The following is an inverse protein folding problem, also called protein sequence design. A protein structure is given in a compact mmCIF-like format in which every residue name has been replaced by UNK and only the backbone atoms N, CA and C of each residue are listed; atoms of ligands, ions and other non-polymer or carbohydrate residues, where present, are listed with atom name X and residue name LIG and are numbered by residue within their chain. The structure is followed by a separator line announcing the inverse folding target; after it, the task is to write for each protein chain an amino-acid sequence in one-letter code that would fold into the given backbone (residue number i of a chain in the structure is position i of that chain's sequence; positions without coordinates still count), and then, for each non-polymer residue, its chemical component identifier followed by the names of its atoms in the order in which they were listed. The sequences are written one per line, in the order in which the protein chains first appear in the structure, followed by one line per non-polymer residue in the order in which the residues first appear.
data_IF_795517768497
#
_entry.id   IF_795517768497
#
_cell.length_a   1.000
_cell.length_b   1.000
_cell.length_c   1.000
_cell.angle_alpha   90.00
_cell.angle_beta   90.00
_cell.angle_gamma   90.00
#
_symmetry.space_group_name_H-M   'P 1'
#
loop_
_entity.id
_entity.type
_entity.pdbx_description
1 polymer ?
#
# COMPACT_ATOMS: atom_id res chain seq x y z
N UNK A 1 16.31 -6.94 13.80
CA UNK A 1 17.94 -6.97 14.02
C UNK A 1 18.17 -8.09 13.20
N UNK A 2 17.85 -8.93 13.36
CA UNK A 2 18.18 -10.72 13.27
C UNK A 2 17.22 -10.99 11.58
N UNK A 3 16.08 -10.32 11.69
CA UNK A 3 15.71 -10.66 10.29
C UNK A 3 15.78 -9.90 9.27
N UNK A 4 16.28 -8.68 9.07
CA UNK A 4 17.07 -7.59 8.94
C UNK A 4 18.40 -7.98 7.92
N UNK A 5 19.17 -8.62 9.33
CA UNK A 5 20.62 -9.11 8.83
C UNK A 5 20.26 -10.14 7.84
N UNK A 6 19.39 -11.14 7.83
CA UNK A 6 18.98 -12.18 7.34
C UNK A 6 18.44 -12.07 5.70
N UNK A 7 18.00 -10.97 5.58
CA UNK A 7 17.39 -10.78 4.37
C UNK A 7 18.47 -10.13 3.34
N UNK A 8 19.22 -8.68 4.41
CA UNK A 8 20.18 -8.22 3.74
C UNK A 8 21.51 -9.31 2.78
N UNK A 9 21.76 -10.49 4.06
CA UNK A 9 22.81 -11.15 3.29
C UNK A 9 21.86 -11.79 2.32
N UNK A 10 20.99 -12.45 2.68
CA UNK A 10 19.98 -13.08 1.23
C UNK A 10 20.27 -12.30 -0.35
N UNK A 11 20.10 -10.97 -0.07
CA UNK A 11 19.62 -9.76 -1.03
C UNK A 11 21.03 -9.73 -1.78
N UNK A 12 22.52 -9.72 -1.04
CA UNK A 12 23.37 -9.19 -1.22
C UNK A 12 24.70 -10.50 -1.88
N UNK A 13 23.70 -11.84 -1.53
CA UNK A 13 24.28 -13.31 -2.01
C UNK A 13 23.85 -13.25 -3.91
N UNK A 14 21.90 -12.80 -3.85
CA UNK A 14 21.70 -13.16 -5.04
C UNK A 14 22.24 -12.25 -6.13
N UNK A 15 22.48 -10.79 -5.59
CA UNK A 15 22.91 -10.09 -6.34
C UNK A 15 24.08 -9.89 -6.87
N UNK A 16 24.72 -11.20 -6.66
CA UNK A 16 25.94 -11.76 -7.51
C UNK A 16 25.68 -12.93 -7.97
N UNK A 17 25.00 -13.71 -7.80
CA UNK A 17 24.42 -14.87 -8.56
C UNK A 17 23.96 -14.10 -9.84
N UNK A 18 23.36 -13.61 -9.99
CA UNK A 18 21.95 -13.17 -10.72
C UNK A 18 21.85 -11.36 -11.12
N UNK A 19 22.29 -10.58 -11.34
CA UNK A 19 22.25 -9.19 -11.52
C UNK A 19 21.19 -8.33 -12.07
N UNK A 20 20.33 -9.06 -12.86
CA UNK A 20 19.28 -9.04 -13.81
C UNK A 20 17.96 -9.06 -12.68
N UNK A 21 18.46 -10.14 -11.37
CA UNK A 21 16.74 -10.00 -10.73
C UNK A 21 16.28 -9.02 -10.35
N UNK A 22 15.12 -8.73 -10.47
CA UNK A 22 14.29 -7.87 -9.93
C UNK A 22 14.09 -8.01 -7.99
N UNK A 23 14.90 -7.13 -7.09
CA UNK A 23 13.88 -7.51 -5.44
C UNK A 23 12.86 -7.11 -5.14
N UNK A 24 12.02 -7.95 -4.91
CA UNK A 24 10.70 -6.80 -3.89
C UNK A 24 11.24 -7.36 -2.28
N UNK A 25 10.83 -6.68 -1.79
CA UNK A 25 10.62 -6.96 -0.17
C UNK A 25 10.02 -6.21 0.22
N UNK A 26 8.70 -7.02 0.89
CA UNK A 26 7.47 -6.05 1.48
C UNK A 26 7.19 -6.74 2.77
N UNK A 27 6.90 -5.90 4.34
CA UNK A 27 5.85 -6.93 4.90
C UNK A 27 4.83 -6.96 4.72
N UNK A 28 3.98 -7.86 5.34
CA UNK A 28 3.03 -8.40 5.59
C UNK A 28 1.99 -7.53 6.06
N UNK A 29 2.37 -7.58 7.32
CA UNK A 29 1.47 -6.45 8.18
C UNK A 29 2.54 -5.62 8.96
N UNK A 30 2.06 -4.36 9.84
CA UNK A 30 2.77 -3.89 10.79
C UNK A 30 2.54 -4.59 12.50
N UNK A 31 3.52 -4.00 12.95
CA UNK A 31 3.42 -4.67 14.30
C UNK A 31 2.13 -4.03 15.20
N UNK A 32 1.16 -5.01 15.93
CA UNK A 32 0.46 -4.48 16.67
C UNK A 32 0.28 -3.39 17.59
N UNK A 33 1.40 -3.49 18.13
CA UNK A 33 2.32 -3.01 19.31
C UNK A 33 3.09 -1.78 18.56
N UNK A 34 2.53 -0.79 18.84
CA UNK A 34 3.18 0.77 18.64
C UNK A 34 4.72 0.90 19.12
N UNK A 35 5.92 0.52 18.54
CA UNK A 35 7.33 0.31 18.76
C UNK A 35 7.41 1.36 19.28
N UNK A 36 6.97 2.41 19.34
CA UNK A 36 8.04 4.02 19.70
C UNK A 36 6.78 4.62 20.82
N UNK A 37 7.60 5.30 21.32
CA UNK A 37 7.01 6.55 22.42
C UNK A 37 6.30 7.64 21.86
N UNK A 38 4.99 7.68 22.21
CA UNK A 38 4.25 8.72 21.87
C UNK A 38 4.71 10.10 21.77
N UNK A 39 5.86 10.31 22.81
CA UNK A 39 6.61 11.56 23.04
C UNK A 39 7.40 11.91 22.22
N UNK A 40 8.06 10.65 20.78
CA UNK A 40 8.86 10.78 20.13
C UNK A 40 8.36 11.33 18.88
N UNK A 41 6.68 10.83 18.32
CA UNK A 41 5.77 10.95 17.40
C UNK A 41 5.38 12.14 17.12
N UNK A 42 5.45 13.20 16.29
CA UNK A 42 5.17 14.78 16.25
C UNK A 42 3.38 14.48 15.81
N UNK A 43 2.96 13.59 15.41
CA UNK A 43 1.56 14.04 14.94
C UNK A 43 0.68 12.22 15.71
N UNK A 44 -0.48 12.93 16.31
CA UNK A 44 -0.82 12.29 16.56
C UNK A 44 -1.79 11.19 15.80
N UNK A 45 -2.00 10.97 14.51
CA UNK A 45 -2.55 10.12 14.03
C UNK A 45 -1.25 9.32 13.33
N UNK A 46 0.18 9.40 13.58
CA UNK A 46 1.16 8.75 13.36
C UNK A 46 1.19 7.30 14.23
N UNK A 47 0.24 7.19 15.33
CA UNK A 47 0.17 5.72 16.60
C UNK A 47 -0.81 5.14 14.99
N UNK A 48 -1.84 5.82 14.32
CA UNK A 48 -2.88 4.84 13.38
C UNK A 48 -2.06 4.47 12.51
N UNK A 49 -0.88 4.76 11.82
CA UNK A 49 -0.52 4.71 10.30
C UNK A 49 0.41 3.76 10.84
N UNK A 50 1.47 4.00 11.63
CA UNK A 50 2.35 3.02 12.15
C UNK A 50 1.61 1.40 12.41
N UNK A 51 0.44 1.35 12.70
CA UNK A 51 -0.41 0.45 12.93
C UNK A 51 -0.77 -0.52 11.83
N UNK A 52 -1.11 -0.11 10.43
CA UNK A 52 -1.22 -0.04 8.91
C UNK A 52 -0.29 -0.04 8.66
N UNK A 53 0.93 0.92 8.17
CA UNK A 53 2.29 0.85 7.20
C UNK A 53 2.63 -0.40 7.87
N UNK A 54 3.50 -1.04 6.37
CA UNK A 54 4.39 -2.02 6.23
C UNK A 54 5.87 -1.60 5.27
N UNK A 55 6.83 -2.05 5.50
CA UNK A 55 8.05 -1.34 4.77
C UNK A 55 7.93 -2.05 3.31
N UNK A 56 7.87 -1.55 2.63
CA UNK A 56 8.16 -1.58 0.68
C UNK A 56 9.68 -1.66 0.31
N UNK A 57 9.95 -2.37 -0.33
CA UNK A 57 11.31 -1.79 -1.44
C UNK A 57 11.14 -2.67 -2.67
N UNK A 58 12.05 -1.94 -3.78
CA UNK A 58 12.08 -2.78 -4.91
C UNK A 58 13.84 -2.18 -4.85
N UNK A 59 14.21 -2.78 -5.63
CA UNK A 59 15.56 -2.91 -6.50
C UNK A 59 15.93 -3.87 -7.24
N UNK A 60 17.15 -3.03 -8.33
CA UNK A 60 17.03 -3.49 -10.00
C UNK A 60 18.01 -2.48 -10.54
N UNK A 61 19.13 -2.86 -11.24
CA UNK A 61 19.76 -1.89 -11.60
C UNK A 61 19.17 -1.12 -12.51
N UNK A 62 18.20 -0.77 -13.16
CA UNK A 62 17.76 -0.08 -13.79
C UNK A 62 16.38 0.92 -12.97
N UNK A 63 16.37 0.26 -11.90
CA UNK A 63 15.18 1.28 -11.46
C UNK A 63 15.83 2.86 -11.07
N UNK A 64 14.71 3.54 -11.11
CA UNK A 64 14.57 4.95 -10.41
C UNK A 64 13.96 5.79 -10.03
N UNK A 65 14.17 6.41 -8.89
CA UNK A 65 12.96 6.98 -7.94
C UNK A 65 11.78 7.46 -8.51
N UNK A 66 12.47 8.35 -9.54
CA UNK A 66 11.75 9.25 -10.51
C UNK A 66 10.64 8.59 -11.38
N UNK A 67 10.71 7.19 -11.69
CA UNK A 67 9.77 6.27 -12.39
C UNK A 67 8.59 6.37 -11.25
N UNK A 68 8.83 6.40 -10.34
CA UNK A 68 6.92 6.04 -8.80
C UNK A 68 6.66 7.14 -8.81
N UNK A 69 6.46 8.23 -9.68
CA UNK A 69 5.67 9.41 -9.33
C UNK A 69 5.62 10.25 -7.92
N UNK A 70 7.18 9.96 -7.26
CA UNK A 70 6.96 10.71 -5.68
C UNK A 70 6.15 10.22 -5.02
N UNK A 71 5.50 8.73 -4.90
CA UNK A 71 4.82 8.56 -4.41
C UNK A 71 5.54 7.83 -2.91
N UNK A 72 4.61 8.07 -1.68
CA UNK A 72 4.82 8.56 -0.46
C UNK A 72 3.41 7.15 0.02
N UNK A 73 2.72 6.79 -0.48
CA UNK A 73 1.29 6.18 -0.26
C UNK A 73 1.42 5.14 -1.10
N UNK A 74 1.23 3.81 -0.84
CA UNK A 74 1.04 2.35 -1.45
C UNK A 74 0.60 1.44 -0.53
N UNK A 75 -0.11 0.10 -1.33
CA UNK A 75 -0.89 -0.70 -0.52
C UNK A 75 -0.18 -1.95 -1.69
N UNK A 76 -0.29 -3.34 -0.48
CA UNK A 76 -0.34 -4.59 -1.67
C UNK A 76 -0.51 -4.44 -2.80
N UNK A 77 -1.72 -4.21 -3.06
CA UNK A 77 -2.70 -4.33 -4.51
C UNK A 77 -1.60 -3.75 -5.19
N UNK A 78 -0.95 -2.65 -5.32
CA UNK A 78 0.02 -1.82 -6.24
C UNK A 78 1.24 -2.76 -6.51
N UNK A 79 1.29 -3.59 -6.21
CA UNK A 79 2.90 -4.31 -6.04
C UNK A 79 2.53 -4.83 -7.69
N UNK A 80 1.66 -5.76 -8.11
CA UNK A 80 1.55 -6.59 -9.21
C UNK A 80 1.34 -6.14 -10.26
N UNK A 81 0.22 -4.29 -10.32
CA UNK A 81 0.37 -3.70 -11.65
C UNK A 81 1.87 -3.12 -11.76
N UNK A 82 2.41 -2.88 -10.68
CA UNK A 82 4.00 -1.95 -10.60
C UNK A 82 5.04 -3.04 -11.21
N UNK A 83 4.77 -4.39 -11.08
CA UNK A 83 5.89 -5.31 -11.48
C UNK A 83 5.57 -5.34 -13.54
N UNK A 84 3.87 -5.33 -13.23
CA UNK A 84 3.82 -5.50 -14.82
C UNK A 84 3.72 -4.62 -15.68
N UNK A 85 4.22 -3.32 -15.53
CA UNK A 85 4.34 -2.41 -16.02
C UNK A 85 6.31 -2.01 -16.03
N UNK A 86 6.74 -2.58 -15.02
CA UNK A 86 8.03 -2.84 -15.18
C UNK A 86 8.65 -3.60 -15.85
N UNK A 87 7.97 -4.59 -16.38
CA UNK A 87 8.73 -6.18 -16.83
C UNK A 87 8.01 -6.84 -18.01
N UNK A 88 6.44 -6.01 -18.38
CA UNK A 88 5.70 -6.80 -19.41
C UNK A 88 6.33 -5.99 -20.75
N UNK A 89 6.10 -6.79 -21.69
CA UNK A 89 6.60 -6.53 -23.36
C UNK A 89 5.44 -5.59 -23.53
N UNK A 90 6.07 -4.30 -24.51
CA UNK A 90 5.51 -2.91 -24.58
C UNK A 90 4.07 -3.30 -25.71
N UNK A 91 3.01 -3.28 -25.35
CA UNK A 91 1.67 -3.20 -25.69
C UNK A 91 1.36 -4.50 -25.36
N UNK A 92 1.68 -5.08 -23.85
CA UNK A 92 1.08 -5.91 -23.27
C UNK A 92 0.19 -5.37 -22.39
N UNK A 93 -1.28 -5.99 -22.37
CA UNK A 93 -3.11 -5.13 -21.58
C UNK A 93 -3.03 -6.32 -20.50
N UNK A 94 -3.19 -6.13 -19.16
CA UNK A 94 -3.60 -6.72 -17.78
C UNK A 94 -5.05 -5.96 -17.62
N UNK A 95 -5.33 -6.64 -16.42
CA UNK A 95 -6.69 -5.82 -15.97
C UNK A 95 -5.82 -5.91 -14.15
N UNK A 96 -6.17 -4.44 -13.39
CA UNK A 96 -5.99 -4.28 -12.26
C UNK A 96 -6.74 -3.57 -11.77
N UNK A 97 -6.85 -3.67 -10.38
CA UNK A 97 -8.35 -2.79 -9.28
C UNK A 97 -7.42 -1.63 -9.18
N UNK A 98 -5.96 -1.80 -9.15
CA UNK A 98 -5.19 -0.82 -8.45
C UNK A 98 -4.51 -0.21 -9.11
N UNK A 99 -3.89 1.14 -9.60
CA UNK A 99 -2.44 1.54 -10.19
C UNK A 99 -1.66 0.75 -10.07
N UNK A 100 -0.71 1.01 -10.80
CA UNK A 100 0.87 1.06 -10.69
C UNK A 100 1.39 2.31 -9.73
N UNK A 101 2.45 1.80 -8.67
CA UNK A 101 3.42 2.86 -8.52
C UNK A 101 4.02 3.89 -9.03
N UNK A 102 4.07 3.31 -10.49
CA UNK A 102 4.52 4.39 -11.72
C UNK A 102 3.84 5.55 -12.11
N UNK A 103 2.28 5.44 -11.27
CA UNK A 103 1.35 6.38 -11.53
C UNK A 103 1.42 6.86 -10.12
N UNK A 104 0.22 8.39 -10.00
CA UNK A 104 0.60 8.95 -8.47
C UNK A 104 -0.58 8.80 -7.64
N UNK A 105 -0.01 8.04 -6.62
CA UNK A 105 -1.65 7.11 -5.30
C UNK A 105 -1.89 8.45 -4.78
N UNK A 106 -3.46 9.36 -4.71
CA UNK A 106 -3.75 10.03 -4.11
C UNK A 106 -4.12 9.29 -2.78
N UNK A 107 -4.76 8.08 -2.44
CA UNK A 107 -5.10 7.45 -1.32
C UNK A 107 -4.96 6.19 -1.37
N UNK A 108 -5.05 5.55 -0.53
CA UNK A 108 -5.30 4.12 -0.43
C UNK A 108 -6.19 3.73 0.44
N UNK A 109 -7.25 3.11 0.21
CA UNK A 109 -8.30 2.18 1.24
C UNK A 109 -7.89 1.00 1.49
N UNK A 110 -8.25 0.53 2.91
CA UNK A 110 -8.43 -0.83 3.74
C UNK A 110 -10.10 -1.48 3.92
N UNK A 111 -10.23 -2.18 4.86
CA UNK A 111 -11.63 -2.76 5.11
C UNK A 111 -12.13 -1.74 6.32
N UNK A 112 -10.68 -1.15 7.01
CA UNK A 112 -10.77 -0.57 8.27
C UNK A 112 -10.20 1.24 8.70
N UNK A 113 -10.20 1.38 7.37
CA UNK A 113 -9.14 2.68 7.18
C UNK A 113 -9.44 3.35 5.66
N UNK A 114 -8.80 4.38 5.60
CA UNK A 114 -8.08 4.70 4.49
C UNK A 114 -7.35 5.95 4.67
N UNK A 115 -6.24 5.99 3.61
CA UNK A 115 -5.26 7.19 4.09
C UNK A 115 -5.05 7.98 2.45
N UNK A 116 -4.95 9.27 2.87
CA UNK A 116 -4.21 10.38 2.11
C UNK A 116 -2.52 10.57 2.66
N UNK A 117 -2.63 11.48 1.88
CA UNK A 117 -0.59 12.06 2.34
C UNK A 117 -0.83 13.05 3.49
N UNK A 118 -2.06 13.63 3.74
CA UNK A 118 -2.23 14.39 5.04
C UNK A 118 -3.07 13.90 5.99
N UNK A 119 -4.17 12.77 6.07
CA UNK A 119 -4.92 12.01 6.58
C UNK A 119 -5.18 11.00 6.69
N UNK A 120 -6.21 10.39 7.45
CA UNK A 120 -6.47 9.06 7.77
C UNK A 120 -7.76 9.24 8.44
N UNK A 121 -8.29 8.31 8.18
CA UNK A 121 -9.57 7.78 8.70
C UNK A 121 -9.73 6.19 9.27
N UNK A 122 -10.71 6.39 9.92
CA UNK A 122 -10.56 4.87 10.42
C UNK A 122 -12.46 4.77 10.61
N UNK A 123 -12.75 3.14 10.16
CA UNK A 123 -14.25 2.82 10.88
C UNK A 123 -14.49 2.07 12.41
N UNK A 124 -15.01 2.88 12.92
CA UNK A 124 -15.66 2.84 14.32
C UNK A 124 -17.26 2.89 14.49
N UNK A 125 -17.67 1.76 15.47
CA UNK A 125 -19.29 1.81 15.99
C UNK A 125 -20.01 2.14 14.61
N UNK A 126 -20.01 1.60 13.60
CA UNK A 126 -20.73 1.53 12.49
C UNK A 126 -20.45 3.12 11.64
N UNK A 127 -19.32 4.23 12.35
CA UNK A 127 -19.14 5.12 11.88
C UNK A 127 -17.76 5.41 11.25
N UNK A 128 -17.77 5.64 10.23
CA UNK A 128 -16.64 6.45 9.72
C UNK A 128 -15.93 7.63 10.03
N UNK A 129 -14.61 7.80 10.52
CA UNK A 129 -14.16 8.59 11.70
C UNK A 129 -12.55 8.93 10.85
N UNK A 130 -12.67 10.27 10.92
CA UNK A 130 -11.03 11.30 10.22
C UNK A 130 -10.37 11.24 11.43
N UNK A 131 -9.55 10.93 11.87
CA UNK A 131 -8.45 11.84 12.43
C UNK A 131 -7.34 12.56 11.77
N UNK A 132 -7.77 13.87 12.08
CA UNK A 132 -7.22 15.50 11.58
C UNK A 132 -5.65 14.87 12.14
N UNK A 133 -4.75 15.89 11.21
CA UNK A 133 -3.52 16.79 12.12
C UNK A 133 -3.66 16.95 13.11
N UNK A 134 -5.09 17.36 14.01
CA UNK A 134 -4.84 18.17 15.17
C UNK A 134 -6.14 17.37 15.90
N UNK A 135 -6.18 17.13 17.26
CA UNK A 135 -6.80 16.08 18.03
C UNK A 135 -8.16 16.10 18.32
N UNK A 136 -8.75 16.60 17.47
CA UNK A 136 -10.39 16.98 16.77
C UNK A 136 -10.65 15.20 15.75
N UNK A 137 -11.31 14.73 16.73
CA UNK A 137 -12.21 13.53 15.49
C UNK A 137 -13.10 14.29 14.80
N UNK A 138 -13.07 14.69 13.43
CA UNK A 138 -14.10 14.83 13.01
C UNK A 138 -15.18 13.99 12.11
N UNK A 139 -16.53 13.98 12.49
CA UNK A 139 -17.34 13.59 11.46
C UNK A 139 -17.28 13.54 9.70
N UNK A 140 -16.88 12.28 9.21
CA UNK A 140 -16.52 12.59 7.66
C UNK A 140 -17.39 12.77 6.50
N UNK A 141 -17.04 13.89 6.05
CA UNK A 141 -17.79 14.88 5.17
C UNK A 141 -17.89 14.00 4.27
N UNK A 142 -18.99 14.54 3.18
CA UNK A 142 -19.31 13.87 2.30
C UNK A 142 -18.75 13.08 1.09
N UNK A 143 -17.39 14.05 1.21
CA UNK A 143 -16.38 13.37 0.00
C UNK A 143 -15.62 12.42 0.47
N UNK A 144 -15.76 11.86 2.08
CA UNK A 144 -14.81 10.95 2.43
C UNK A 144 -15.93 9.63 2.42
N UNK A 145 -17.10 9.61 2.27
CA UNK A 145 -18.31 8.56 2.08
C UNK A 145 -17.82 7.48 0.57
N UNK A 146 -16.53 8.21 -0.42
CA UNK A 146 -16.55 7.88 -1.76
C UNK A 146 -15.35 6.67 -1.20
N UNK A 147 -14.59 6.53 -0.24
CA UNK A 147 -13.74 5.41 0.12
C UNK A 147 -14.45 4.45 0.80
N UNK A 148 -15.93 4.43 1.19
CA UNK A 148 -16.47 3.13 1.72
C UNK A 148 -16.71 2.66 0.56
N UNK A 149 -17.56 3.79 -0.47
CA UNK A 149 -18.26 3.27 -1.58
C UNK A 149 -17.26 2.32 -2.60
N UNK A 150 -15.76 2.70 -2.41
CA UNK A 150 -14.73 1.98 -3.45
C UNK A 150 -14.28 0.79 -2.97
N UNK A 151 -14.45 0.71 -1.39
CA UNK A 151 -14.50 -0.32 -0.80
C UNK A 151 -15.32 -1.66 -1.35
N UNK A 152 -16.67 -1.00 -0.91
CA UNK A 152 -17.30 -1.96 -0.86
C UNK A 152 -17.59 -2.48 -2.43
N UNK A 153 -17.37 -1.53 -3.55
CA UNK A 153 -17.22 -1.59 -5.07
C UNK A 153 -15.84 -2.55 -5.16
N UNK A 154 -14.84 -3.02 -4.85
CA UNK A 154 -13.66 -3.73 -5.15
C UNK A 154 -14.39 -4.95 -4.52
N UNK A 155 -14.57 -5.23 -3.11
CA UNK A 155 -15.26 -6.45 -2.49
C UNK A 155 -16.29 -6.88 -3.02
N UNK A 156 -17.08 -6.27 -3.88
CA UNK A 156 -18.28 -6.97 -4.85
C UNK A 156 -17.55 -7.57 -6.41
N UNK A 157 -16.64 -6.55 -6.72
CA UNK A 157 -15.98 -7.37 -8.33
C UNK A 157 -14.91 -7.96 -7.90
N UNK A 158 -14.51 -8.49 -6.28
CA UNK A 158 -13.59 -9.37 -5.60
C UNK A 158 -14.45 -10.76 -5.67
N UNK A 159 -15.14 -10.07 -5.25
CA UNK A 159 -16.80 -11.63 -5.23
C UNK A 159 -17.21 -12.18 -5.91
N UNK A 160 -17.32 -11.67 -7.06
CA UNK A 160 -17.57 -11.85 -8.22
C UNK A 160 -16.95 -12.34 -9.06
N UNK A 161 -15.53 -11.61 -9.52
CA UNK A 161 -14.58 -12.94 -10.18
C UNK A 161 -14.12 -14.36 -9.81
N UNK A 162 -14.41 -14.36 -8.34
CA UNK A 162 -14.30 -15.59 -7.53
C UNK A 162 -15.23 -16.71 -7.78
N UNK A 163 -16.56 -16.16 -7.83
CA UNK A 163 -17.60 -17.11 -8.49
C UNK A 163 -17.89 -17.10 -9.72
N UNK A 164 -16.67 -16.64 -10.79
CA UNK A 164 -16.81 -16.77 -12.27
C UNK A 164 -15.88 -16.74 -12.73
N UNK A 165 -15.18 -17.70 -12.38
CA UNK A 165 -13.69 -17.87 -12.82
C UNK A 165 -13.50 -18.10 -14.70
N UNK A 166 -14.56 -18.63 -15.14
CA UNK A 166 -14.57 -19.25 -16.48
C UNK A 166 -15.68 -17.96 -17.71
N UNK A 167 -16.09 -17.06 -16.99
CA UNK A 167 -16.29 -16.19 -18.26
C UNK A 167 -15.19 -15.46 -18.77
N UNK A 168 -13.89 -15.44 -18.78
CA UNK A 168 -12.83 -14.74 -19.46
C UNK A 168 -12.15 -15.70 -20.48
N UNK A 169 -13.44 -16.03 -21.54
CA UNK A 169 -12.70 -16.64 -22.75
C UNK A 169 -13.11 -15.60 -24.13
#
# INVERSE_FOLDING_TARGET
LYADKAVGDFVARMKKLDKDSLFILTGDHSSAVAPFDKEILPRKDMLLRERILTSFSMHHPQLKPEMFAGNVLGEHQNILPTIMELIAPAGHEYYSLKPPLTEKIQHIVTPYSWMTEESIGYYKDNVWQKLAPSPQEVPMEHGEMQYRQEWQAWQSITGWLLRHPEEEQ
#
